data_IF_828784218148
#
_entry.id   IF_828784218148
#
_cell.length_a   1.000
_cell.length_b   1.000
_cell.length_c   1.000
_cell.angle_alpha   90.00
_cell.angle_beta   90.00
_cell.angle_gamma   90.00
#
_symmetry.space_group_name_H-M   'P 1'
#
loop_
_entity.id
_entity.type
_entity.pdbx_description
1 polymer ?
#
# COMPACT_ATOMS: atom_id res chain seq x y z
N UNK A 1 -13.40 -5.81 6.86
CA UNK A 1 -11.85 -5.54 5.84
C UNK A 1 -11.42 -4.02 6.47
N UNK A 2 -13.16 -3.20 5.97
CA UNK A 2 -13.00 -1.40 5.98
C UNK A 2 -12.57 -1.08 7.61
N UNK A 3 -13.18 -1.44 8.62
CA UNK A 3 -12.43 -1.07 10.13
C UNK A 3 -11.28 -1.10 10.16
N UNK A 4 -10.49 -2.49 9.46
CA UNK A 4 -8.77 -2.13 10.13
C UNK A 4 -8.27 -1.07 9.33
N UNK A 5 -8.58 -0.94 7.89
CA UNK A 5 -8.22 -0.44 7.01
C UNK A 5 -7.92 1.25 7.69
N UNK A 6 -9.41 1.59 8.04
CA UNK A 6 -9.84 2.77 8.92
C UNK A 6 -8.79 3.64 10.23
N UNK A 7 -8.44 2.50 11.08
CA UNK A 7 -7.51 2.02 12.05
C UNK A 7 -6.52 2.54 11.56
N UNK A 8 -6.05 2.07 10.54
CA UNK A 8 -4.65 2.23 10.17
C UNK A 8 -4.00 3.40 9.59
N UNK A 9 -5.45 3.94 8.75
CA UNK A 9 -5.18 5.41 8.01
C UNK A 9 -5.11 6.57 9.34
N UNK A 10 -6.25 6.32 10.12
CA UNK A 10 -6.56 6.95 11.87
C UNK A 10 -4.81 7.17 12.32
N UNK A 11 -3.99 6.26 12.69
CA UNK A 11 -3.17 5.85 13.11
C UNK A 11 -1.82 6.27 12.62
N UNK A 12 -1.89 6.28 11.37
CA UNK A 12 -0.88 7.52 10.42
C UNK A 12 -1.10 8.43 9.94
N UNK A 13 -2.58 8.86 10.05
CA UNK A 13 -2.41 10.48 9.65
C UNK A 13 -2.78 11.43 11.15
N UNK A 14 -2.61 10.86 12.24
CA UNK A 14 -2.64 11.27 13.43
C UNK A 14 -1.48 11.74 14.06
N UNK A 15 -1.41 13.43 14.71
CA UNK A 15 0.00 13.57 15.07
C UNK A 15 0.24 12.46 16.07
N UNK A 16 1.38 12.19 17.12
CA UNK A 16 1.39 11.58 17.65
C UNK A 16 1.08 11.73 19.16
N UNK A 17 0.83 13.29 19.25
CA UNK A 17 0.77 13.54 20.73
C UNK A 17 -0.59 13.07 21.07
N UNK A 18 -1.68 13.23 20.00
CA UNK A 18 -3.09 13.16 19.76
C UNK A 18 -3.07 11.58 19.64
N UNK A 19 -2.68 10.81 19.70
CA UNK A 19 -2.69 9.08 19.65
C UNK A 19 -2.00 8.43 18.00
N UNK A 20 -1.44 9.34 17.10
CA UNK A 20 -0.99 8.54 15.78
C UNK A 20 0.40 7.92 16.51
N UNK A 21 0.30 6.58 16.02
CA UNK A 21 1.31 5.98 16.09
C UNK A 21 1.48 4.39 14.81
N UNK A 22 2.81 4.36 14.28
CA UNK A 22 3.56 3.57 13.38
C UNK A 22 2.83 2.37 13.75
N UNK A 23 3.29 1.99 15.47
CA UNK A 23 3.54 0.58 15.58
C UNK A 23 1.87 0.10 15.60
N UNK A 24 0.83 1.14 15.99
CA UNK A 24 -0.36 0.44 15.98
C UNK A 24 -1.30 0.52 14.44
N UNK A 25 -0.74 1.19 14.10
CA UNK A 25 -1.19 0.99 11.95
C UNK A 25 -0.58 -0.55 11.42
N UNK A 26 0.82 -0.74 11.99
CA UNK A 26 0.92 -1.59 12.02
C UNK A 26 0.64 -2.94 12.12
N UNK A 27 0.38 -3.25 13.17
CA UNK A 27 -0.81 -4.12 14.29
C UNK A 27 -2.11 -4.62 13.51
N UNK A 28 -2.70 -3.37 13.02
CA UNK A 28 -4.06 -3.67 12.44
C UNK A 28 -3.51 -3.96 10.28
N UNK A 29 -2.57 -3.51 10.16
CA UNK A 29 -1.93 -4.35 8.72
C UNK A 29 -1.92 -6.10 9.00
N UNK A 30 -1.76 -6.06 9.90
CA UNK A 30 -1.36 -7.61 10.51
C UNK A 30 -2.71 -8.27 10.81
N UNK A 31 -3.66 -7.22 11.38
CA UNK A 31 -4.91 -8.03 11.38
C UNK A 31 -5.61 -8.16 9.95
N UNK A 32 -5.28 -7.18 9.05
CA UNK A 32 -5.77 -7.16 7.68
C UNK A 32 -4.79 -8.12 7.34
N UNK A 33 -3.71 -8.72 7.19
CA UNK A 33 -3.26 -9.55 6.48
C UNK A 33 -3.64 -11.06 6.70
N UNK A 34 -4.65 -11.13 7.63
CA UNK A 34 -4.84 -12.50 8.30
C UNK A 34 -6.46 -12.18 7.48
N UNK A 35 -6.92 -11.20 6.94
CA UNK A 35 -8.70 -11.64 6.99
C UNK A 35 -8.46 -11.09 5.35
N UNK A 36 -7.38 -10.49 4.41
CA UNK A 36 -7.45 -10.15 3.27
C UNK A 36 -5.94 -10.09 3.05
N UNK A 37 -5.18 -10.91 2.38
CA UNK A 37 -3.63 -10.91 1.75
C UNK A 37 -3.75 -9.75 0.60
N UNK A 38 -4.63 -9.20 -0.01
CA UNK A 38 -4.24 -8.40 -0.92
C UNK A 38 -4.62 -6.66 0.28
N UNK A 39 -5.43 -6.85 1.34
CA UNK A 39 -5.72 -5.50 2.20
C UNK A 39 -4.62 -5.01 2.68
N UNK A 40 -3.49 -6.80 2.95
CA UNK A 40 -3.00 -6.58 4.33
C UNK A 40 -1.48 -6.10 3.46
N UNK A 41 -1.05 -6.43 2.88
CA UNK A 41 0.17 -6.06 1.61
C UNK A 41 -0.56 -4.57 0.90
N UNK A 42 -1.54 -3.93 0.92
CA UNK A 42 -2.22 -2.63 0.41
C UNK A 42 -1.59 -2.09 1.64
N UNK A 43 -1.96 -2.18 2.72
CA UNK A 43 -1.86 -1.20 4.09
C UNK A 43 -0.10 -1.47 4.75
N UNK A 44 0.85 -2.07 4.61
CA UNK A 44 1.94 -2.45 4.81
C UNK A 44 2.60 -1.16 4.04
N UNK A 45 2.46 -1.51 2.52
CA UNK A 45 2.91 -0.58 1.41
C UNK A 45 2.32 0.72 1.83
N UNK A 46 1.02 1.54 2.27
CA UNK A 46 0.72 2.25 2.52
C UNK A 46 1.50 3.20 3.84
N UNK A 47 1.40 2.04 4.67
CA UNK A 47 2.44 2.90 5.72
C UNK A 47 3.78 3.10 5.40
N UNK A 48 4.53 1.99 4.80
CA UNK A 48 6.28 2.49 4.38
C UNK A 48 6.12 3.95 3.47
N UNK A 49 4.96 4.00 1.99
CA UNK A 49 4.88 4.96 1.64
C UNK A 49 4.74 5.95 2.44
N UNK A 50 3.45 6.18 2.97
CA UNK A 50 3.69 7.93 4.25
C UNK A 50 4.81 8.12 4.52
N UNK A 51 5.90 6.60 5.49
CA UNK A 51 7.23 6.91 6.19
C UNK A 51 8.71 7.49 4.94
N UNK A 52 8.00 7.24 3.69
CA UNK A 52 9.09 7.67 2.61
C UNK A 52 9.83 6.30 2.67
N UNK A 53 9.41 5.13 2.83
CA UNK A 53 10.40 4.16 3.17
C UNK A 53 9.73 3.19 1.37
N UNK A 54 9.76 3.78 0.33
CA UNK A 54 9.70 3.54 -0.83
C UNK A 54 9.64 2.37 -1.70
N UNK A 55 10.68 1.68 -1.06
CA UNK A 55 11.14 0.31 -2.05
C UNK A 55 10.86 -0.40 -0.70
N UNK A 56 10.56 -0.55 0.10
CA UNK A 56 9.56 -1.49 1.03
C UNK A 56 8.35 -1.17 0.39
N UNK A 57 7.64 -0.03 0.25
CA UNK A 57 6.13 0.18 -0.59
C UNK A 57 6.05 -0.66 -1.61
N UNK A 58 6.98 -0.49 -2.57
CA UNK A 58 7.15 -1.28 -3.58
C UNK A 58 7.01 -2.97 -3.83
N UNK A 59 7.66 -3.65 -2.71
CA UNK A 59 7.88 -4.77 -2.36
C UNK A 59 6.21 -5.24 -1.53
N UNK A 60 5.95 -4.56 -0.98
CA UNK A 60 4.02 -4.84 -0.63
C UNK A 60 2.97 -4.40 -1.51
N UNK A 61 3.01 -3.78 -2.60
CA UNK A 61 2.27 -3.03 -3.38
C UNK A 61 2.62 -4.66 -4.53
N UNK A 62 3.62 -5.00 -4.92
CA UNK A 62 4.23 -5.65 -5.81
C UNK A 62 3.21 -7.42 -5.80
N UNK A 63 3.31 -7.60 -4.29
CA UNK A 63 2.61 -8.59 -3.92
C UNK A 63 0.90 -8.52 -3.78
N UNK A 64 0.40 -7.62 -3.21
CA UNK A 64 -0.90 -7.02 -3.41
C UNK A 64 -1.20 -7.54 -4.82
N UNK A 65 -0.61 -6.56 -5.72
CA UNK A 65 -0.93 -6.49 -7.07
C UNK A 65 -0.72 -7.99 -7.96
N UNK A 66 0.11 -8.59 -7.63
CA UNK A 66 -0.09 -10.24 -8.39
C UNK A 66 -1.25 -11.00 -7.86
N UNK A 67 -1.77 -10.84 -6.83
CA UNK A 67 -2.80 -11.60 -5.67
C UNK A 67 -4.35 -11.23 -6.43
N UNK A 68 -3.81 -9.89 -6.24
CA UNK A 68 -5.60 -9.01 -6.53
C UNK A 68 -5.76 -8.75 -8.03
N UNK A 69 -4.68 -8.15 -8.40
CA UNK A 69 -4.72 -7.66 -10.36
C UNK A 69 -6.24 -6.50 -10.25
N UNK A 70 -6.44 -6.11 -9.37
CA UNK A 70 -7.51 -5.30 -9.27
C UNK A 70 -7.06 -3.83 -10.00
N UNK A 71 -8.19 -3.18 -10.31
CA UNK A 71 -7.92 -1.46 -10.36
C UNK A 71 -6.85 -0.73 -9.53
N UNK A 72 -7.27 -1.12 -8.23
CA UNK A 72 -7.14 -0.72 -6.92
C UNK A 72 -5.64 -1.16 -6.74
N UNK A 73 -5.34 -2.27 -6.86
CA UNK A 73 -3.74 -2.46 -6.34
C UNK A 73 -2.89 -2.00 -8.06
N UNK A 74 -3.46 -2.13 -9.01
CA UNK A 74 -2.84 -1.20 -10.11
C UNK A 74 -2.79 0.37 -10.04
N UNK A 75 -3.43 1.05 -9.27
CA UNK A 75 -3.84 2.35 -9.27
C UNK A 75 -2.41 2.75 -8.04
N UNK A 76 -2.44 1.86 -6.93
CA UNK A 76 -1.40 2.19 -5.97
C UNK A 76 -0.07 2.06 -6.10
N UNK A 77 0.46 0.50 -7.05
CA UNK A 77 1.50 0.66 -7.45
C UNK A 77 1.97 0.93 -8.50
N UNK A 78 1.67 1.78 -9.70
CA UNK A 78 1.37 3.07 -10.58
C UNK A 78 1.76 4.08 -10.04
N UNK A 79 0.79 4.31 -9.46
CA UNK A 79 1.01 6.01 -8.46
C UNK A 79 2.67 6.02 -7.80
N UNK A 80 3.22 4.94 -6.94
CA UNK A 80 4.41 4.97 -6.26
C UNK A 80 5.62 5.14 -7.52
N UNK A 81 5.17 4.21 -8.58
CA UNK A 81 6.30 4.07 -9.63
C UNK A 81 6.52 5.88 -10.40
N UNK A 82 4.82 6.33 -10.70
CA UNK A 82 5.01 7.85 -11.56
C UNK A 82 5.60 8.40 -10.63
N UNK A 83 5.04 8.75 -9.02
CA UNK A 83 4.95 9.84 -7.94
C UNK A 83 6.04 9.84 -7.43
N UNK A 84 6.10 8.90 -6.88
CA UNK A 84 7.12 8.52 -5.26
C UNK A 84 8.54 8.14 -5.58
N UNK A 85 8.71 7.24 -6.74
CA UNK A 85 10.19 6.69 -7.26
C UNK A 85 10.44 7.29 -8.20
N UNK A 86 9.40 7.87 -9.10
CA UNK A 86 9.92 9.06 -10.58
C UNK A 86 10.16 7.98 -11.47
N UNK A 87 10.02 6.16 -11.38
CA UNK A 87 10.51 5.25 -12.39
C UNK A 87 9.15 5.20 -13.98
N UNK A 88 8.92 6.45 -14.89
CA UNK A 88 8.34 6.01 -15.63
C UNK A 88 8.34 4.96 -16.73
N UNK A 89 10.07 4.17 -16.70
CA UNK A 89 9.52 2.81 -17.55
C UNK A 89 9.12 1.77 -16.48
N UNK A 90 9.07 2.11 -15.21
CA UNK A 90 8.33 1.11 -14.57
C UNK A 90 6.83 0.75 -14.75
N UNK A 91 6.46 2.26 -14.61
CA UNK A 91 5.11 2.47 -14.64
C UNK A 91 4.46 2.52 -15.82
N UNK A 92 4.96 2.69 -17.10
CA UNK A 92 4.41 2.46 -18.01
C UNK A 92 4.59 1.00 -18.74
N UNK A 93 5.84 -0.20 -18.61
CA UNK A 93 5.84 -1.36 -18.13
C UNK A 93 4.58 -1.87 -17.27
N UNK A 94 4.14 -1.33 -16.31
CA UNK A 94 3.09 -2.10 -15.77
C UNK A 94 1.61 -1.62 -15.99
N UNK A 95 1.44 -0.70 -16.36
CA UNK A 95 0.25 -0.10 -17.20
C UNK A 95 -0.09 -0.92 -18.68
N UNK A 96 0.86 -1.55 -19.20
CA UNK A 96 0.71 -2.08 -20.23
C UNK A 96 0.51 -3.33 -20.43
N UNK A 97 1.21 -4.11 -18.68
CA UNK A 97 0.51 -5.55 -18.59
C UNK A 97 -0.35 -5.75 -18.16
N UNK A 98 -1.32 -4.33 -17.62
CA UNK A 98 -2.39 -4.55 -17.17
C UNK A 98 -3.73 -4.21 -18.05
N UNK A 99 -3.52 -3.13 -19.37
CA UNK A 99 -4.19 -2.71 -20.50
C UNK A 99 -3.89 -4.27 -21.06
N UNK A 100 -3.01 -5.10 -20.82
CA UNK A 100 -3.36 -6.49 -22.25
C UNK A 100 -4.17 -7.95 -21.71
N UNK A 101 -4.84 -7.67 -20.52
CA UNK A 101 -4.97 -8.82 -19.84
C UNK A 101 -6.73 -8.54 -19.80
#
# INVERSE_FOLDING_TARGET
>A
VESRWALVMLYIELPGIVGGSEKKAVKYADELMELSKVDGYLAKGYIDEYFNRYKKAEIYYLKAHEIGNSKTTFQKLYSLYLNKLKDKIKASKLKQQFDNK
#
